data_IF_559239775235
#
_entry.id   IF_559239775235
#
_cell.length_a   1.000
_cell.length_b   1.000
_cell.length_c   1.000
_cell.angle_alpha   90.00
_cell.angle_beta   90.00
_cell.angle_gamma   90.00
#
_symmetry.space_group_name_H-M   'P 1'
#
loop_
_entity.id
_entity.type
_entity.pdbx_description
1 polymer ?
#
# COMPACT_ATOMS: atom_id res chain seq x y z
N UNK A 1 -33.86 3.33 -37.08
CA UNK A 1 -32.32 3.27 -36.69
C UNK A 1 -32.36 2.78 -35.67
N UNK A 2 -30.98 1.32 -36.19
CA UNK A 2 -31.18 0.32 -34.85
C UNK A 2 -29.72 0.62 -34.06
N UNK A 3 -30.73 0.59 -32.87
CA UNK A 3 -29.57 1.00 -31.21
C UNK A 3 -28.46 -0.40 -31.62
N UNK A 4 -26.91 0.07 -31.89
CA UNK A 4 -26.42 -0.85 -31.43
C UNK A 4 -26.28 -1.44 -30.07
N UNK A 5 -25.78 -2.71 -29.76
CA UNK A 5 -26.16 -3.67 -28.25
C UNK A 5 -24.47 -2.98 -27.89
N UNK A 6 -24.64 -2.11 -27.04
CA UNK A 6 -23.47 -2.42 -26.53
C UNK A 6 -22.79 -3.23 -25.94
N UNK A 7 -21.81 -4.15 -26.23
CA UNK A 7 -21.15 -5.27 -25.80
C UNK A 7 -20.61 -5.02 -24.17
N UNK A 8 -21.43 -5.95 -23.42
CA UNK A 8 -20.69 -5.89 -21.98
C UNK A 8 -19.09 -5.46 -22.27
N UNK A 9 -18.59 -4.52 -21.49
CA UNK A 9 -17.16 -4.34 -21.26
C UNK A 9 -16.62 -5.56 -20.41
N UNK A 10 -15.59 -6.13 -21.19
CA UNK A 10 -15.23 -7.52 -20.46
C UNK A 10 -14.61 -7.28 -18.96
N UNK A 11 -15.04 -8.25 -17.57
CA UNK A 11 -14.93 -8.05 -16.29
C UNK A 11 -13.01 -7.38 -16.59
N UNK A 12 -12.76 -5.95 -15.44
CA UNK A 12 -11.28 -5.79 -15.45
C UNK A 12 -11.00 -7.32 -14.43
N UNK A 13 -9.61 -7.49 -14.79
CA UNK A 13 -8.80 -8.38 -14.62
C UNK A 13 -8.65 -7.81 -12.71
N UNK A 14 -8.53 -9.14 -11.98
CA UNK A 14 -8.35 -8.87 -10.57
C UNK A 14 -7.06 -8.72 -10.38
N UNK A 15 -6.41 -7.88 -9.40
CA UNK A 15 -5.59 -7.87 -9.20
C UNK A 15 -5.18 -8.44 -8.07
N UNK A 16 -3.83 -9.95 -8.67
CA UNK A 16 -3.38 -11.13 -7.65
C UNK A 16 -2.11 -10.50 -8.13
N UNK A 17 -1.27 -11.01 -6.47
CA UNK A 17 0.11 -11.48 -6.53
C UNK A 17 -0.11 -13.02 -6.74
N UNK A 18 0.41 -13.40 -7.99
CA UNK A 18 0.55 -14.91 -8.25
C UNK A 18 2.37 -15.45 -8.03
N UNK A 19 2.98 -16.46 -7.76
CA UNK A 19 4.33 -17.00 -7.99
C UNK A 19 4.93 -16.04 -8.55
N UNK A 20 4.75 -15.97 -9.87
CA UNK A 20 5.57 -14.70 -10.83
C UNK A 20 5.13 -13.05 -10.73
N UNK A 21 4.59 -13.38 -9.89
CA UNK A 21 3.99 -11.19 -9.17
C UNK A 21 4.13 -11.20 -8.18
N UNK A 22 4.57 -12.45 -7.25
CA UNK A 22 5.10 -12.47 -5.73
C UNK A 22 6.15 -11.56 -6.12
N UNK A 23 6.10 -11.02 -4.93
CA UNK A 23 6.71 -9.42 -4.52
C UNK A 23 8.05 -8.67 -5.23
N UNK A 24 7.65 -8.16 -6.45
CA UNK A 24 8.85 -7.82 -7.49
C UNK A 24 10.18 -8.08 -7.17
N UNK A 25 10.61 -9.21 -7.11
CA UNK A 25 12.20 -9.94 -7.02
C UNK A 25 12.80 -9.82 -7.69
N UNK A 26 12.37 -9.00 -8.82
CA UNK A 26 13.11 -7.59 -9.82
C UNK A 26 12.62 -5.91 -9.79
N UNK A 27 13.62 -5.80 -9.39
CA UNK A 27 13.54 -4.31 -9.39
C UNK A 27 12.49 -3.82 -10.61
N UNK A 28 11.41 -2.83 -10.71
CA UNK A 28 10.95 -2.53 -11.35
C UNK A 28 11.09 -0.96 -12.12
N UNK A 29 11.92 -0.42 -12.93
CA UNK A 29 12.59 1.38 -12.97
C UNK A 29 10.88 1.55 -14.11
N UNK A 30 10.70 2.50 -13.29
CA UNK A 30 9.86 3.87 -13.66
C UNK A 30 10.20 5.17 -14.42
N UNK A 31 9.36 5.60 -14.91
CA UNK A 31 9.58 7.73 -15.07
C UNK A 31 9.19 8.06 -13.49
N UNK A 32 8.53 7.59 -12.89
CA UNK A 32 7.84 8.37 -11.46
C UNK A 32 8.90 8.99 -10.66
N UNK A 33 8.95 10.06 -10.49
CA UNK A 33 9.91 11.10 -9.27
C UNK A 33 9.06 11.33 -8.57
N UNK A 34 9.95 10.58 -7.26
CA UNK A 34 8.97 11.04 -5.79
C UNK A 34 9.59 12.15 -5.29
N UNK A 35 8.63 13.18 -4.55
CA UNK A 35 9.41 14.33 -4.05
C UNK A 35 10.45 13.89 -2.76
N UNK A 36 11.31 14.48 -2.55
CA UNK A 36 12.46 14.28 -1.58
C UNK A 36 11.97 15.24 -0.35
N UNK A 37 11.03 14.47 0.72
CA UNK A 37 10.38 14.84 2.08
C UNK A 37 11.12 14.60 3.05
N UNK A 38 11.79 15.40 4.21
CA UNK A 38 11.64 15.27 5.48
C UNK A 38 10.72 14.73 6.17
N UNK A 39 11.45 13.51 6.79
CA UNK A 39 10.80 11.96 7.44
C UNK A 39 10.15 12.21 8.85
N UNK A 40 9.39 13.72 9.14
CA UNK A 40 8.83 13.90 10.27
C UNK A 40 7.42 13.49 10.30
N UNK A 41 7.00 12.67 11.17
CA UNK A 41 5.77 12.12 11.72
C UNK A 41 4.58 11.49 10.23
N UNK A 42 5.47 10.43 10.12
CA UNK A 42 4.33 10.18 8.46
C UNK A 42 3.26 9.11 8.68
N UNK A 43 2.09 9.37 8.04
CA UNK A 43 1.21 8.23 7.80
C UNK A 43 1.92 7.14 6.58
N UNK A 44 1.33 6.39 6.62
CA UNK A 44 1.57 4.85 5.66
C UNK A 44 0.50 4.43 5.07
N UNK A 45 0.43 4.97 3.80
CA UNK A 45 -0.78 4.52 2.48
C UNK A 45 -0.49 3.02 2.51
N UNK A 46 -2.10 2.70 2.97
CA UNK A 46 -2.74 1.02 2.80
C UNK A 46 -3.61 1.17 1.21
N UNK A 47 -2.91 0.62 0.43
CA UNK A 47 -3.48 0.45 -0.93
C UNK A 47 -4.27 -1.23 -1.00
N UNK A 48 -5.60 -1.02 -1.46
CA UNK A 48 -6.77 -1.74 -1.37
C UNK A 48 -6.99 -2.05 -3.47
N UNK A 49 -6.13 -3.01 -3.96
CA UNK A 49 -6.34 -2.83 -5.63
C UNK A 49 -7.16 -4.24 -6.25
N UNK A 50 -7.70 -5.02 -5.06
CA UNK A 50 -8.97 -5.52 -5.49
C UNK A 50 -10.07 -5.62 -3.88
N UNK A 51 -11.27 -6.57 -4.64
CA UNK A 51 -12.10 -6.37 -4.04
C UNK A 51 -12.38 -7.14 -2.52
N UNK A 52 -11.84 -6.47 -1.80
CA UNK A 52 -11.24 -7.05 -0.22
C UNK A 52 -12.71 -6.46 0.59
N UNK A 53 -12.93 -7.77 0.99
CA UNK A 53 -14.34 -7.54 2.59
C UNK A 53 -13.95 -6.48 3.87
N UNK A 54 -14.24 -5.64 3.79
CA UNK A 54 -14.36 -4.82 5.29
C UNK A 54 -14.14 -5.17 6.18
N UNK A 55 -14.20 -6.64 6.98
CA UNK A 55 -13.65 -7.27 7.93
C UNK A 55 -12.39 -7.72 7.99
N UNK A 56 -11.69 -8.03 7.15
CA UNK A 56 -10.19 -8.29 6.36
C UNK A 56 -9.63 -6.94 6.96
N UNK A 57 -10.11 -5.97 6.25
CA UNK A 57 -9.31 -4.28 6.32
C UNK A 57 -9.68 -3.73 7.56
N UNK A 58 -10.31 -3.97 8.33
CA UNK A 58 -10.88 -3.94 9.54
C UNK A 58 -10.06 -4.73 10.63
N UNK A 59 -9.49 -5.90 10.21
CA UNK A 59 -8.27 -6.50 10.86
C UNK A 59 -7.10 -6.21 10.79
N UNK A 60 -6.88 -5.89 9.69
CA UNK A 60 -5.45 -5.36 9.04
C UNK A 60 -5.19 -4.39 10.56
N UNK A 61 -5.88 -2.97 10.08
CA UNK A 61 -5.69 -2.22 10.47
C UNK A 61 -5.44 -1.93 12.15
N UNK A 62 -6.81 -3.26 12.31
CA UNK A 62 -6.50 -3.62 14.26
C UNK A 62 -4.94 -3.72 14.49
N UNK A 63 -4.70 -5.17 13.97
CA UNK A 63 -3.23 -5.68 14.04
C UNK A 63 -2.02 -4.73 14.01
N UNK A 64 -2.27 -3.95 13.20
CA UNK A 64 -0.97 -2.40 13.17
C UNK A 64 -0.92 -1.56 14.47
N UNK A 65 -2.43 -1.31 14.65
CA UNK A 65 -2.53 -0.21 15.72
C UNK A 65 -1.99 -1.38 17.07
N UNK A 66 -2.24 -2.52 17.31
CA UNK A 66 -1.60 -3.54 18.52
C UNK A 66 -0.37 -2.98 18.54
N UNK A 67 0.47 -3.29 17.73
CA UNK A 67 1.87 -3.36 17.15
C UNK A 67 2.81 -2.07 17.59
N UNK A 68 1.71 -0.89 16.97
CA UNK A 68 2.42 0.41 16.49
C UNK A 68 1.96 1.27 18.06
N UNK A 69 1.30 0.86 18.58
CA UNK A 69 0.27 1.98 19.56
C UNK A 69 -0.59 2.79 18.87
N UNK A 70 -0.50 3.33 17.90
CA UNK A 70 -1.54 4.33 17.03
C UNK A 70 -2.10 3.93 15.36
N UNK A 71 -2.62 4.46 14.97
CA UNK A 71 -3.28 4.06 13.77
C UNK A 71 -1.83 5.10 12.46
N UNK A 72 -1.05 3.95 12.69
CA UNK A 72 -0.30 4.56 11.14
C UNK A 72 -0.65 4.47 9.86
N UNK A 73 -1.95 3.73 10.07
CA UNK A 73 -2.16 3.27 8.27
C UNK A 73 -3.63 4.41 7.65
N UNK A 74 -2.78 5.05 6.92
CA UNK A 74 -3.93 5.89 6.10
C UNK A 74 -4.67 4.97 4.77
N UNK A 75 -6.20 4.92 4.73
CA UNK A 75 -6.11 3.97 4.17
C UNK A 75 -6.30 4.62 2.66
N UNK A 76 -6.06 4.35 1.70
CA UNK A 76 -5.97 5.08 0.44
C UNK A 76 -7.20 5.19 -0.42
N UNK A 77 -7.31 6.78 0.01
CA UNK A 77 -8.86 6.99 -0.84
C UNK A 77 -8.45 8.51 -1.49
N UNK A 78 -9.84 8.65 -2.25
CA UNK A 78 -9.50 9.99 -3.08
C UNK A 78 -9.17 11.62 -2.56
N UNK A 79 -10.05 11.69 -1.01
CA UNK A 79 -9.59 12.31 0.04
C UNK A 79 -8.47 12.37 0.53
N UNK A 80 -7.25 13.33 0.48
CA UNK A 80 -6.43 13.60 1.45
C UNK A 80 -6.44 14.22 2.64
N UNK A 81 -7.92 15.17 2.67
CA UNK A 81 -7.43 16.26 3.72
C UNK A 81 -6.96 15.55 5.07
N UNK A 82 -7.51 14.13 5.88
CA UNK A 82 -7.30 13.86 6.72
C UNK A 82 -5.40 13.92 6.99
N UNK A 83 -4.49 14.14 6.22
CA UNK A 83 -3.09 13.58 5.82
C UNK A 83 -2.60 15.15 5.80
N UNK A 84 -3.36 16.37 6.09
CA UNK A 84 -3.13 17.67 6.00
C UNK A 84 -2.79 18.08 7.61
N UNK A 85 -1.87 19.38 7.84
CA UNK A 85 -1.04 19.16 9.08
C UNK A 85 -2.03 19.98 10.31
N UNK A 86 -2.93 20.44 9.73
CA UNK A 86 -4.38 21.01 10.50
C UNK A 86 -5.56 20.22 11.20
N UNK A 87 -5.35 18.58 10.51
CA UNK A 87 -6.64 17.68 11.16
C UNK A 87 -5.71 17.16 12.31
N UNK A 88 -7.12 16.46 12.89
CA UNK A 88 -6.41 15.67 14.54
C UNK A 88 -6.19 14.42 13.78
N UNK A 89 -5.24 13.67 14.95
CA UNK A 89 -4.89 12.29 14.61
C UNK A 89 -6.44 11.35 14.56
N UNK A 90 -7.45 12.21 15.21
CA UNK A 90 -9.06 11.76 15.42
C UNK A 90 -9.13 11.39 13.92
N UNK A 91 -9.09 12.09 12.95
CA UNK A 91 -9.61 11.73 11.65
C UNK A 91 -8.88 10.79 11.30
N UNK A 92 -7.46 10.41 11.11
CA UNK A 92 -7.38 9.40 10.51
C UNK A 92 -7.53 8.05 11.30
N UNK A 93 -8.34 7.72 11.99
CA UNK A 93 -8.87 6.69 13.00
C UNK A 93 -9.75 6.25 11.69
N UNK A 94 -9.25 4.99 10.97
CA UNK A 94 -10.51 4.99 9.65
C UNK A 94 -12.03 4.53 10.93
N UNK A 95 -12.89 5.21 10.41
CA UNK A 95 -14.13 4.89 10.83
C UNK A 95 -14.72 4.82 9.57
N UNK A 96 -14.15 3.31 8.73
CA UNK A 96 -14.50 2.67 7.56
C UNK A 96 -16.43 2.67 7.35
N UNK A 97 -17.11 3.47 6.30
CA UNK A 97 -18.64 3.13 6.36
C UNK A 97 -18.36 1.96 6.06
N UNK A 98 -19.51 1.07 5.80
CA UNK A 98 -20.15 -0.15 5.64
C UNK A 98 -20.33 -0.76 4.05
N UNK A 99 -20.39 0.23 3.43
CA UNK A 99 -20.76 0.59 1.75
C UNK A 99 -19.01 0.84 1.39
N UNK A 100 -18.18 1.30 2.11
CA UNK A 100 -16.92 1.51 1.57
C UNK A 100 -16.46 1.15 0.43
N UNK A 101 -15.66 1.13 -0.70
CA UNK A 101 -14.96 0.71 -1.49
C UNK A 101 -14.05 1.39 -1.54
N UNK A 102 -12.84 0.54 -1.59
CA UNK A 102 -11.15 1.17 -2.38
C UNK A 102 -11.30 1.58 -3.38
N UNK A 103 -11.58 3.46 -3.76
CA UNK A 103 -11.47 3.80 -4.98
C UNK A 103 -10.12 3.54 -6.32
N UNK A 104 -9.48 2.58 -5.95
CA UNK A 104 -8.22 2.09 -6.58
C UNK A 104 -8.87 0.40 -7.05
N UNK A 105 -9.78 -0.23 -6.03
CA UNK A 105 -10.26 -1.36 -7.34
C UNK A 105 -10.24 -1.41 -8.27
N UNK A 106 -9.89 -2.44 -9.20
CA UNK A 106 -9.16 -2.22 -10.51
C UNK A 106 -8.36 -1.29 -11.10
N UNK A 107 -7.57 -0.71 -10.26
CA UNK A 107 -6.44 -0.15 -10.79
C UNK A 107 -5.32 -1.23 -10.62
N UNK A 108 -4.44 -1.68 -12.23
CA UNK A 108 -4.07 -2.95 -12.22
C UNK A 108 -2.59 -2.75 -11.71
N UNK A 109 -1.79 -1.81 -11.24
CA UNK A 109 -0.71 -1.71 -10.90
C UNK A 109 -0.29 -1.12 -10.32
N UNK A 110 0.80 -1.33 -9.60
CA UNK A 110 1.67 -0.79 -7.87
C UNK A 110 2.31 0.39 -8.57
N UNK A 111 2.31 0.64 -9.79
CA UNK A 111 2.77 1.54 -10.42
C UNK A 111 1.52 3.27 -10.39
N UNK A 112 0.27 2.31 -10.78
CA UNK A 112 -0.67 3.65 -10.52
C UNK A 112 -0.84 4.34 -8.83
N UNK A 113 -0.84 3.05 -8.04
CA UNK A 113 -0.73 3.57 -6.94
C UNK A 113 0.19 4.91 -6.19
N UNK A 114 1.60 4.34 -6.82
CA UNK A 114 2.59 5.51 -6.76
C UNK A 114 2.52 6.60 -7.10
N UNK A 115 2.09 6.85 -8.77
CA UNK A 115 1.51 8.01 -9.38
C UNK A 115 0.72 9.15 -8.89
N UNK A 116 -0.58 8.13 -7.70
CA UNK A 116 -1.53 8.69 -6.88
C UNK A 116 -0.96 9.32 -6.01
N UNK A 117 0.31 8.84 -5.09
CA UNK A 117 1.24 9.13 -4.28
C UNK A 117 1.83 10.59 -4.94
N UNK A 118 2.31 10.45 -6.42
CA UNK A 118 3.27 11.65 -6.73
C UNK A 118 2.25 13.07 -6.71
N UNK A 119 0.77 12.77 -6.77
CA UNK A 119 -0.02 13.85 -7.22
C UNK A 119 -0.28 14.78 -5.92
N UNK A 120 -0.42 13.62 -4.45
CA UNK A 120 -0.55 14.66 -3.33
C UNK A 120 -0.28 15.88 -2.97
N UNK A 121 -0.55 16.69 -2.21
CA UNK A 121 0.18 17.68 -1.33
C UNK A 121 1.53 17.97 -1.23
N UNK A 122 2.08 18.36 -1.14
CA UNK A 122 3.30 18.10 -0.01
C UNK A 122 3.59 18.15 1.09
N UNK A 123 2.62 19.19 1.29
CA UNK A 123 2.45 19.26 3.12
C UNK A 123 1.07 18.40 4.07
N UNK A 124 0.73 17.12 2.83
CA UNK A 124 0.30 15.62 3.30
C UNK A 124 1.27 14.88 4.38
N UNK A 125 0.96 14.54 5.28
CA UNK A 125 2.06 13.79 6.10
C UNK A 125 1.77 12.63 5.69
N UNK A 126 2.24 11.87 4.87
CA UNK A 126 2.31 10.59 4.18
C UNK A 126 4.00 10.76 3.27
N UNK A 127 3.88 8.96 4.08
CA UNK A 127 5.26 8.36 3.19
C UNK A 127 5.02 8.11 1.87
N UNK A 128 5.59 8.76 1.13
CA UNK A 128 5.73 8.85 -0.58
C UNK A 128 6.63 7.68 -0.79
N UNK A 129 7.86 7.46 -0.25
CA UNK A 129 8.64 6.34 -0.69
C UNK A 129 7.78 5.08 -0.64
N UNK A 130 7.53 4.82 0.60
CA UNK A 130 6.72 3.30 0.79
C UNK A 130 5.28 3.20 1.02
N UNK A 131 4.61 2.13 0.38
CA UNK A 131 3.08 1.98 0.14
C UNK A 131 3.11 0.29 0.70
N UNK A 132 1.95 0.16 1.09
CA UNK A 132 1.77 -0.93 1.72
C UNK A 132 0.54 -1.56 0.66
N UNK A 133 -0.01 -2.68 0.62
CA UNK A 133 -0.98 -2.93 -0.90
C UNK A 133 -1.17 -4.51 0.02
N UNK A 134 -2.49 -4.43 0.37
CA UNK A 134 -3.50 -5.76 0.62
C UNK A 134 -3.86 -6.31 -0.65
N UNK A 135 -3.35 -7.89 -0.60
CA UNK A 135 -3.76 -8.70 -1.24
C UNK A 135 -4.47 -9.59 -0.35
N UNK A 136 -5.68 -9.98 -0.37
CA UNK A 136 -6.79 -10.62 0.25
C UNK A 136 -6.12 -11.52 0.31
N UNK A 137 -5.94 -12.58 -0.89
CA UNK A 137 -4.93 -14.02 -1.05
C UNK A 137 -3.83 -14.27 -0.08
N UNK A 138 -3.02 -13.37 -0.34
CA UNK A 138 -1.58 -13.41 0.25
C UNK A 138 -1.92 -13.32 1.97
N UNK A 139 -3.11 -12.61 1.73
CA UNK A 139 -3.08 -11.94 3.37
C UNK A 139 -3.76 -13.27 4.31
N UNK A 140 -5.38 -14.16 3.04
CA UNK A 140 -5.33 -15.04 4.06
C UNK A 140 -4.63 -16.26 3.88
N UNK A 141 -3.87 -16.63 3.23
CA UNK A 141 -3.00 -17.78 3.31
C UNK A 141 -1.88 -17.83 3.81
N UNK A 142 -1.51 -16.71 3.83
CA UNK A 142 0.37 -16.18 4.79
C UNK A 142 -0.07 -15.50 5.93
N UNK A 143 -0.97 -14.27 6.42
CA UNK A 143 -1.15 -13.33 7.24
C UNK A 143 0.00 -12.13 6.61
N UNK A 144 -0.22 -11.94 5.31
CA UNK A 144 1.42 -10.98 4.70
C UNK A 144 0.44 -9.91 4.19
N UNK A 145 1.00 -8.58 4.51
CA UNK A 145 0.89 -7.36 2.95
C UNK A 145 2.04 -7.61 2.58
N UNK A 146 2.06 -6.99 1.18
CA UNK A 146 3.12 -6.09 0.79
C UNK A 146 3.72 -4.93 0.52
N UNK A 147 4.96 -4.65 1.40
CA UNK A 147 5.46 -3.42 1.30
C UNK A 147 6.15 -3.04 -0.45
N UNK A 148 5.87 -2.08 -0.85
CA UNK A 148 6.62 -1.61 -1.66
C UNK A 148 7.36 -0.15 -1.48
N UNK A 149 8.47 -0.05 -2.18
CA UNK A 149 9.45 0.65 -1.86
C UNK A 149 9.69 1.37 -3.63
N UNK A 150 9.31 2.67 -3.31
CA UNK A 150 10.08 3.29 -4.71
C UNK A 150 11.83 4.35 -4.65
N UNK A 151 12.53 4.42 -4.65
CA UNK A 151 13.85 5.14 -4.86
C UNK A 151 13.34 6.68 -5.24
N UNK A 152 14.92 7.16 -5.38
CA UNK A 152 14.30 8.75 -5.82
C UNK A 152 14.66 8.16 -7.11
N UNK A 153 15.70 7.33 -7.93
CA UNK A 153 15.69 6.95 -9.77
C UNK A 153 14.59 6.22 -9.95
N UNK A 154 13.49 6.33 -9.32
CA UNK A 154 11.91 6.03 -9.86
C UNK A 154 12.21 3.65 -9.83
N UNK A 155 13.17 3.16 -9.07
CA UNK A 155 13.34 2.06 -8.94
C UNK A 155 11.86 1.65 -8.28
N UNK A 156 10.83 0.65 -8.15
CA UNK A 156 10.01 0.02 -7.24
C UNK A 156 10.50 -1.24 -7.11
N UNK A 157 10.72 -1.10 -6.02
CA UNK A 157 10.92 -2.68 -5.16
C UNK A 157 9.77 -2.92 -3.98
N UNK A 158 10.21 -4.64 -3.70
CA UNK A 158 8.51 -5.13 -2.66
C UNK A 158 9.21 -6.36 -1.94
N UNK A 159 8.65 -6.06 -0.71
CA UNK A 159 8.66 -7.22 0.23
C UNK A 159 7.51 -7.98 0.61
N UNK A 160 7.51 -9.36 0.64
CA UNK A 160 6.23 -9.13 1.89
C UNK A 160 6.81 -9.43 3.40
N UNK A 161 5.56 -9.02 3.91
CA UNK A 161 5.99 -8.28 5.78
C UNK A 161 4.37 -9.10 6.31
N UNK A 162 4.58 -9.49 7.72
CA UNK A 162 3.60 -10.24 8.49
C UNK A 162 2.49 -8.56 8.59
N UNK A 163 1.92 -8.93 8.46
CA UNK A 163 0.86 -8.33 8.40
C UNK A 163 0.65 -6.89 9.66
N UNK A 164 0.69 -7.50 10.80
CA UNK A 164 1.00 -6.81 12.16
C UNK A 164 2.11 -6.16 12.13
N UNK A 165 3.35 -6.56 11.46
CA UNK A 165 4.19 -5.64 11.24
C UNK A 165 4.32 -4.22 10.64
N UNK A 166 3.92 -4.46 9.41
CA UNK A 166 3.88 -3.68 8.20
C UNK A 166 4.08 -2.12 8.26
N UNK A 167 3.54 -1.59 9.20
CA UNK A 167 3.46 0.00 9.71
C UNK A 167 4.98 0.03 10.50
N UNK A 168 5.13 -0.75 11.32
CA UNK A 168 6.50 -0.57 12.17
C UNK A 168 7.54 -1.03 11.33
N UNK A 169 7.48 -1.61 10.51
CA UNK A 169 8.73 -1.87 9.49
C UNK A 169 9.09 -0.50 8.24
N UNK A 170 7.61 0.13 7.68
CA UNK A 170 7.77 1.19 7.22
C UNK A 170 8.50 2.22 7.92
N UNK A 171 8.00 2.75 9.12
CA UNK A 171 8.66 3.92 9.36
C UNK A 171 10.04 3.71 10.63
N UNK A 172 10.52 2.50 10.67
CA UNK A 172 11.52 2.12 11.51
C UNK A 172 12.65 2.12 11.23
N UNK A 173 12.98 1.16 9.90
CA UNK A 173 13.53 0.39 9.10
C UNK A 173 13.79 0.92 7.55
N UNK A 174 12.59 1.62 7.21
CA UNK A 174 12.34 1.91 5.92
C UNK A 174 13.15 1.86 4.60
N UNK A 175 14.57 3.51 4.96
CA UNK A 175 15.26 3.22 3.91
C UNK A 175 16.81 2.56 4.02
N UNK A 176 16.86 2.95 5.57
CA UNK A 176 18.72 1.95 5.73
C UNK A 176 18.92 0.66 5.82
N UNK A 177 17.24 -0.18 5.92
CA UNK A 177 17.81 -1.13 5.56
C UNK A 177 17.07 -2.26 5.04
N UNK A 178 16.34 -1.19 4.02
CA UNK A 178 15.59 -1.87 2.75
C UNK A 178 16.44 -3.08 2.05
N UNK A 179 17.57 -2.57 1.69
CA UNK A 179 18.89 -3.48 1.05
C UNK A 179 19.31 -4.63 1.71
N UNK A 180 19.49 -4.77 3.20
CA UNK A 180 19.30 -5.70 3.84
C UNK A 180 17.78 -6.49 4.18
N UNK A 181 16.73 -6.28 3.95
CA UNK A 181 15.65 -7.07 4.00
C UNK A 181 16.09 -7.66 2.69
N UNK A 182 15.89 -6.88 1.30
CA UNK A 182 15.78 -7.54 0.09
C UNK A 182 16.78 -8.35 0.05
N UNK A 183 18.02 -8.42 0.66
CA UNK A 183 19.19 -9.24 0.48
C UNK A 183 18.66 -10.74 0.65
N UNK A 184 17.64 -10.71 2.11
CA UNK A 184 17.50 -11.37 3.25
C UNK A 184 16.39 -12.15 2.23
N UNK A 185 15.46 -11.75 1.99
CA UNK A 185 14.10 -12.12 0.98
C UNK A 185 14.93 -12.62 -0.14
N UNK A 186 15.83 -12.57 -0.97
CA UNK A 186 16.52 -13.23 -1.95
C UNK A 186 16.93 -14.39 -2.05
N UNK A 187 17.71 -13.97 -0.35
CA UNK A 187 18.55 -15.34 0.33
C UNK A 187 17.55 -16.79 0.82
N UNK A 188 16.24 -16.48 0.91
CA UNK A 188 15.86 -17.09 2.04
C UNK A 188 14.24 -17.29 1.75
N UNK A 189 13.70 -16.40 0.94
CA UNK A 189 12.21 -16.40 0.50
C UNK A 189 11.39 -16.32 1.58
N UNK A 190 11.84 -15.66 3.07
CA UNK A 190 10.97 -15.50 4.39
C UNK A 190 10.45 -13.81 4.65
N UNK A 191 9.31 -13.21 4.18
CA UNK A 191 9.11 -12.53 5.08
C UNK A 191 9.70 -11.72 5.87
N UNK A 192 9.08 -10.21 5.97
CA UNK A 192 9.48 -9.87 6.91
C UNK A 192 9.00 -9.95 8.40
N UNK A 193 9.73 -10.93 9.22
CA UNK A 193 9.13 -11.01 10.68
C UNK A 193 9.35 -10.64 12.06
N UNK A 194 10.28 -9.43 12.02
CA UNK A 194 10.82 -9.28 13.38
C UNK A 194 11.59 -7.72 13.03
#
# INVERSE_FOLDING_TARGET
MPRTKQTPRPPKPEFHHDELTTPLTKARRTSIQMPNLRRDEVYSALFILDKTPRAIIDEVIVKNRKHTGNYFFWLAEESFEALLPDHTDELIKPTIPADWLSPFVGKKTVEDAFRFIATLPLEARLDRQFIAVLDIRLYKEKDWLVIYRIDEQGEITSIPCKAELTCMQMRSYGNHNWPTFMDDWQRTGKPILR
#
